data_IF_079264038579
#
_entry.id   IF_079264038579
#
_cell.length_a   1.000
_cell.length_b   1.000
_cell.length_c   1.000
_cell.angle_alpha   90.00
_cell.angle_beta   90.00
_cell.angle_gamma   90.00
#
_symmetry.space_group_name_H-M   'P 1'
#
loop_
_entity.id
_entity.type
_entity.pdbx_description
1 polymer ?
#
# COMPACT_ATOMS: atom_id res chain seq x y z
N UNK A 1 -1.27 18.19 6.02
CA UNK A 1 -1.77 15.96 6.14
C UNK A 1 -1.26 16.10 4.24
N UNK A 2 -0.67 15.31 4.47
CA UNK A 2 -0.22 14.64 2.59
C UNK A 2 -0.97 13.38 2.71
N UNK A 3 -1.76 13.26 1.30
CA UNK A 3 -2.02 11.96 0.71
C UNK A 3 -1.56 11.48 -0.45
N UNK A 4 -0.99 10.45 -0.53
CA UNK A 4 0.48 9.57 -0.84
C UNK A 4 -0.53 8.26 -1.61
N UNK A 5 -0.04 8.36 -3.16
CA UNK A 5 -0.62 7.25 -3.82
C UNK A 5 -0.15 6.57 -4.33
N UNK A 6 0.55 4.85 -4.06
CA UNK A 6 1.54 4.36 -4.43
C UNK A 6 1.66 3.47 -5.79
N UNK A 7 2.17 3.85 -7.13
CA UNK A 7 2.29 2.55 -8.10
C UNK A 7 3.26 1.41 -7.90
N UNK A 8 3.47 0.30 -8.08
CA UNK A 8 3.66 -1.05 -7.51
C UNK A 8 4.28 -1.35 -5.89
N UNK A 9 2.66 -1.28 -5.37
CA UNK A 9 2.19 -1.07 -3.74
C UNK A 9 2.61 -3.01 -3.34
N UNK A 10 2.99 -3.46 -4.49
CA UNK A 10 2.92 -5.01 -4.15
C UNK A 10 4.32 -5.20 -4.30
N UNK A 11 5.11 -4.72 -4.23
CA UNK A 11 6.58 -4.84 -4.71
C UNK A 11 7.29 -4.44 -3.38
N UNK A 12 8.50 -4.36 -3.20
CA UNK A 12 9.40 -4.50 -1.67
C UNK A 12 9.63 -3.04 -1.41
N UNK A 13 9.37 -2.47 -2.28
CA UNK A 13 9.69 -0.68 -2.42
C UNK A 13 8.38 -0.15 -1.70
N UNK A 14 7.52 -0.66 -2.27
CA UNK A 14 6.54 -0.12 -2.22
C UNK A 14 5.57 -0.44 -0.73
N UNK A 15 5.74 -1.67 -0.49
CA UNK A 15 5.54 -2.14 0.80
C UNK A 15 6.46 -1.81 1.95
N UNK A 16 7.33 -1.28 1.82
CA UNK A 16 8.70 -0.44 2.81
C UNK A 16 8.25 0.96 3.08
N UNK A 17 7.90 1.67 2.17
CA UNK A 17 7.21 2.74 2.25
C UNK A 17 5.97 2.76 2.80
N UNK A 18 5.00 1.74 2.60
CA UNK A 18 3.94 1.63 3.27
C UNK A 18 4.40 1.62 4.81
N UNK A 19 5.10 0.76 5.07
CA UNK A 19 5.34 0.39 6.15
C UNK A 19 5.95 1.83 7.13
N UNK A 20 6.41 2.45 6.84
CA UNK A 20 7.54 3.94 6.79
C UNK A 20 6.09 4.67 7.24
N UNK A 21 4.86 5.17 6.38
CA UNK A 21 3.82 5.95 6.53
C UNK A 21 2.93 5.04 7.13
N UNK A 22 2.63 4.31 7.83
CA UNK A 22 1.62 3.43 8.66
C UNK A 22 2.07 4.44 10.59
N UNK A 23 3.66 4.73 10.25
CA UNK A 23 3.88 5.54 11.74
C UNK A 23 4.12 7.28 11.49
N UNK A 24 3.36 7.39 10.27
CA UNK A 24 3.96 8.54 9.92
C UNK A 24 3.13 9.92 9.84
N UNK A 25 3.03 10.97 10.63
CA UNK A 25 1.50 11.39 11.53
C UNK A 25 1.47 12.80 10.42
N UNK A 26 1.87 12.90 9.27
CA UNK A 26 1.54 14.19 8.18
C UNK A 26 1.21 13.31 7.23
N UNK A 27 0.99 11.70 7.04
CA UNK A 27 0.69 11.04 5.78
C UNK A 27 -0.57 10.08 5.86
N UNK A 28 -1.21 10.69 4.51
CA UNK A 28 -2.00 8.98 4.53
C UNK A 28 -2.32 8.81 3.17
N UNK A 29 -2.55 7.28 3.61
CA UNK A 29 -2.43 6.28 2.27
C UNK A 29 -3.79 6.68 1.24
N UNK A 30 -3.25 6.67 0.10
CA UNK A 30 -4.61 7.14 -1.11
C UNK A 30 -4.50 5.34 -2.00
N UNK A 31 -4.51 5.80 -2.97
CA UNK A 31 -4.95 4.18 -3.81
C UNK A 31 -3.28 3.37 -4.00
N UNK A 32 -3.56 2.63 -3.93
CA UNK A 32 -2.70 1.89 -3.86
C UNK A 32 -2.67 0.40 -5.15
N UNK A 33 -1.46 0.59 -6.36
CA UNK A 33 -1.52 0.18 -7.51
C UNK A 33 -0.71 -0.69 -8.01
N UNK A 34 -1.20 -1.73 -8.70
CA UNK A 34 0.18 -3.07 -8.41
C UNK A 34 -0.70 -3.70 -9.91
N UNK A 35 -0.01 -3.89 -11.41
CA UNK A 35 -0.80 -4.31 -11.99
C UNK A 35 -0.68 -5.62 -12.25
N UNK A 36 0.11 -6.09 -11.95
CA UNK A 36 -0.23 -7.63 -11.77
C UNK A 36 -0.88 -8.66 -10.26
N UNK A 37 -1.91 -7.95 -9.66
CA UNK A 37 -2.24 -7.94 -8.88
C UNK A 37 -3.52 -7.03 -7.99
N UNK A 38 -4.05 -6.52 -9.30
CA UNK A 38 -5.15 -5.91 -9.18
C UNK A 38 -6.32 -6.67 -8.45
N UNK A 39 -7.28 -6.16 -7.70
CA UNK A 39 -8.38 -6.82 -7.03
C UNK A 39 -7.69 -8.14 -5.70
N UNK A 40 -6.55 -7.81 -5.74
CA UNK A 40 -5.93 -8.84 -4.42
C UNK A 40 -6.05 -7.43 -3.06
N UNK A 41 -6.27 -7.75 -1.52
CA UNK A 41 -5.77 -7.36 -0.53
C UNK A 41 -4.63 -7.12 -0.51
N UNK A 42 -3.96 -6.07 -0.06
CA UNK A 42 -2.44 -5.72 0.16
C UNK A 42 -2.00 -6.40 1.07
N UNK A 43 -3.04 -7.13 2.34
CA UNK A 43 -2.31 -8.27 3.23
C UNK A 43 -2.16 -9.54 2.86
N UNK A 44 -2.71 -10.02 1.37
CA UNK A 44 -2.26 -11.19 0.75
C UNK A 44 -0.82 -11.16 0.09
N UNK A 45 -0.44 -9.66 -0.48
CA UNK A 45 0.84 -9.52 -0.57
C UNK A 45 1.86 -9.02 0.45
N UNK A 46 1.37 -8.49 1.58
CA UNK A 46 2.33 -7.96 2.67
C UNK A 46 1.74 -8.32 4.22
N UNK A 47 2.01 -9.61 4.54
CA UNK A 47 0.86 -9.70 5.76
C UNK A 47 1.38 -9.15 7.03
N UNK A 48 3.08 -8.66 6.80
CA UNK A 48 3.29 -8.23 8.29
C UNK A 48 2.75 -6.40 8.34
N UNK A 49 2.19 -6.10 6.85
CA UNK A 49 1.09 -4.74 6.89
C UNK A 49 -0.18 -4.42 7.69
N UNK A 50 -0.50 -4.98 8.86
CA UNK A 50 -1.98 -5.03 8.71
C UNK A 50 -2.65 -4.15 9.10
N UNK A 51 -1.84 -2.66 9.36
CA UNK A 51 -2.71 -1.24 9.39
C UNK A 51 -3.26 -1.15 7.79
N UNK A 52 -2.83 -1.88 6.65
CA UNK A 52 -3.35 -1.32 5.40
C UNK A 52 -3.92 -2.79 4.63
N UNK A 53 -4.16 -3.91 5.63
CA UNK A 53 -4.23 -5.23 5.32
C UNK A 53 -5.32 -5.60 4.09
N UNK A 54 -6.33 -4.79 4.68
CA UNK A 54 -7.59 -4.67 3.94
C UNK A 54 -8.02 -3.79 2.69
N UNK A 55 -6.72 -3.23 2.14
CA UNK A 55 -6.53 -2.10 0.88
C UNK A 55 -6.64 -2.60 0.05
N UNK A 56 -7.79 -2.77 -0.92
CA UNK A 56 -7.58 -3.25 -2.18
C UNK A 56 -6.65 -2.64 -3.20
N UNK A 57 -5.98 -3.60 -3.77
CA UNK A 57 -4.64 -3.03 -4.88
C UNK A 57 -6.12 -2.75 -6.18
N UNK A 58 -5.76 -1.37 -6.90
CA UNK A 58 -5.94 -1.62 -8.16
C UNK A 58 -5.19 -1.49 -9.40
N UNK A 59 -5.67 -1.32 -10.10
CA UNK A 59 -5.10 -1.47 -11.62
C UNK A 59 -4.06 0.08 -11.90
N UNK A 60 -2.64 -0.30 -12.18
CA UNK A 60 -1.94 0.68 -12.39
C UNK A 60 -2.07 1.99 -13.44
#
# INVERSE_FOLDING_TARGET
MIRVSIAGASGYAGGELLRLMASHPQLTVGALAAGGRAGEPLGAVHPNLSAYADRMLVET
#
